data_IF_743258405709
#
_entry.id   IF_743258405709
#
_cell.length_a   1.000
_cell.length_b   1.000
_cell.length_c   1.000
_cell.angle_alpha   90.00
_cell.angle_beta   90.00
_cell.angle_gamma   90.00
#
_symmetry.space_group_name_H-M   'P 1'
#
loop_
_entity.id
_entity.type
_entity.pdbx_description
1 polymer ?
#
# COMPACT_ATOMS: atom_id res chain seq x y z
N UNK A 1 -14.61 3.39 24.15
CA UNK A 1 -15.86 2.76 23.58
C UNK A 1 -15.19 1.49 22.48
N UNK A 2 -15.57 0.11 23.12
CA UNK A 2 -14.54 -0.86 21.60
C UNK A 2 -15.35 -1.24 21.00
N UNK A 3 -14.85 -1.12 19.60
CA UNK A 3 -15.42 -1.56 18.58
C UNK A 3 -15.59 -2.89 18.29
N UNK A 4 -16.80 -3.61 17.68
CA UNK A 4 -17.04 -4.89 17.51
C UNK A 4 -15.85 -5.90 16.93
N UNK A 5 -14.87 -7.22 16.81
CA UNK A 5 -14.32 -7.74 16.47
C UNK A 5 -14.76 -7.52 14.89
N UNK A 6 -13.73 -7.09 14.13
CA UNK A 6 -13.65 -6.84 12.72
C UNK A 6 -14.23 -8.05 11.73
N UNK A 7 -14.42 -9.43 12.09
CA UNK A 7 -14.84 -10.64 11.60
C UNK A 7 -16.94 -10.53 11.87
N UNK A 8 -16.81 -9.53 12.88
CA UNK A 8 -18.43 -9.48 13.28
C UNK A 8 -19.09 -8.05 12.29
N UNK A 9 -17.98 -7.46 11.86
CA UNK A 9 -18.65 -6.39 11.15
C UNK A 9 -18.42 -6.12 9.66
N UNK A 10 -17.47 -7.75 9.24
CA UNK A 10 -17.40 -8.08 7.54
C UNK A 10 -18.56 -8.49 7.10
N UNK A 11 -18.78 -9.64 8.03
CA UNK A 11 -20.25 -11.00 8.00
C UNK A 11 -21.06 -10.23 7.95
N UNK A 12 -21.92 -9.03 8.21
CA UNK A 12 -22.76 -8.16 8.54
C UNK A 12 -23.32 -7.32 7.60
N UNK A 13 -22.18 -6.88 5.91
CA UNK A 13 -22.13 -6.42 4.89
C UNK A 13 -21.54 -7.29 4.07
N UNK A 14 -22.94 -7.62 3.08
CA UNK A 14 -22.94 -8.61 1.93
C UNK A 14 -21.91 -7.14 0.74
N UNK A 15 -21.87 -6.23 0.99
CA UNK A 15 -20.63 -5.49 -0.10
C UNK A 15 -18.93 -5.76 0.29
N UNK A 16 -18.96 -6.34 1.32
CA UNK A 16 -17.37 -6.54 2.14
C UNK A 16 -17.21 -7.92 1.77
N UNK A 17 -18.15 -8.68 1.22
CA UNK A 17 -17.61 -9.77 0.90
C UNK A 17 -17.10 -10.76 -0.67
N UNK A 18 -15.98 -10.43 -0.89
CA UNK A 18 -15.66 -11.05 -2.35
C UNK A 18 -15.11 -12.21 -2.25
N UNK A 19 -15.73 -12.85 -3.67
CA UNK A 19 -15.11 -14.44 -3.37
C UNK A 19 -13.36 -14.09 -4.18
N UNK A 20 -12.63 -15.86 -3.88
CA UNK A 20 -11.53 -15.50 -3.91
C UNK A 20 -11.03 -15.40 -5.65
N UNK A 21 -11.93 -15.46 -6.86
CA UNK A 21 -11.53 -15.21 -8.04
C UNK A 21 -12.18 -13.41 -8.26
N UNK A 22 -12.65 -12.77 -7.34
CA UNK A 22 -13.25 -11.20 -7.54
C UNK A 22 -12.03 -10.62 -6.73
N UNK A 23 -11.68 -11.08 -5.95
CA UNK A 23 -10.88 -10.65 -5.15
C UNK A 23 -9.73 -10.77 -6.17
N UNK A 24 -8.84 -12.01 -6.47
CA UNK A 24 -7.87 -11.54 -7.15
C UNK A 24 -7.83 -11.30 -8.68
N UNK A 25 -8.89 -10.60 -8.97
CA UNK A 25 -9.30 -10.23 -10.41
C UNK A 25 -9.30 -8.59 -10.30
N UNK A 26 -9.76 -8.12 -9.15
CA UNK A 26 -9.63 -7.03 -9.05
C UNK A 26 -8.39 -6.52 -8.35
N UNK A 27 -7.54 -7.47 -7.63
CA UNK A 27 -6.11 -7.07 -7.24
C UNK A 27 -5.10 -7.06 -8.80
N UNK A 28 -5.67 -7.94 -9.71
CA UNK A 28 -4.73 -7.90 -10.79
C UNK A 28 -5.04 -6.28 -11.72
N UNK A 29 -6.07 -6.10 -11.33
CA UNK A 29 -6.71 -4.65 -12.38
C UNK A 29 -6.24 -3.89 -11.56
N UNK A 30 -5.79 -3.66 -10.12
CA UNK A 30 -5.36 -3.04 -9.54
C UNK A 30 -3.77 -2.69 -9.76
N UNK A 31 -3.13 -3.82 -10.39
CA UNK A 31 -1.89 -3.70 -10.49
C UNK A 31 -1.41 -3.01 -11.96
N UNK A 32 -2.26 -4.10 -12.47
CA UNK A 32 -2.23 -3.24 -14.35
C UNK A 32 -2.38 -1.70 -14.32
N UNK A 33 -3.59 -1.30 -13.69
CA UNK A 33 -4.00 0.01 -13.19
C UNK A 33 -2.36 0.94 -13.14
N UNK A 34 -1.62 0.30 -12.12
CA UNK A 34 -0.68 1.25 -11.48
C UNK A 34 0.59 1.42 -12.44
N UNK A 35 0.73 0.14 -13.39
CA UNK A 35 2.01 -0.13 -14.31
C UNK A 35 1.50 0.56 -15.73
N UNK A 36 0.06 0.34 -16.26
CA UNK A 36 0.20 0.80 -17.66
C UNK A 36 0.36 1.94 -17.75
N UNK A 37 0.46 3.53 -17.28
CA UNK A 37 0.88 4.48 -16.83
C UNK A 37 2.53 5.04 -17.30
N UNK A 38 3.07 4.16 -16.54
CA UNK A 38 4.74 4.26 -16.99
C UNK A 38 4.95 3.28 -17.98
N UNK A 39 4.41 2.03 -18.33
CA UNK A 39 4.40 1.39 -19.99
C UNK A 39 3.92 2.56 -20.96
N UNK A 40 3.11 2.79 -20.87
CA UNK A 40 2.41 4.07 -21.63
C UNK A 40 3.49 5.03 -22.06
N UNK A 41 4.16 5.78 -21.33
CA UNK A 41 5.00 6.98 -21.56
C UNK A 41 6.40 6.08 -22.01
N UNK A 42 7.21 5.31 -21.88
CA UNK A 42 7.84 4.40 -22.87
C UNK A 42 7.54 4.15 -23.79
N UNK A 43 6.65 3.53 -24.65
CA UNK A 43 5.80 4.12 -25.35
C UNK A 43 6.02 5.38 -26.59
N UNK A 44 5.53 6.28 -25.13
CA UNK A 44 5.53 7.91 -26.17
C UNK A 44 6.77 8.28 -26.34
N UNK A 45 8.06 7.67 -25.03
CA UNK A 45 9.57 8.06 -25.66
C UNK A 45 9.99 7.67 -26.88
N UNK A 46 9.76 6.05 -27.39
CA UNK A 46 10.04 5.17 -28.52
C UNK A 46 9.26 6.29 -29.78
N UNK A 47 8.33 6.84 -29.60
CA UNK A 47 7.85 7.72 -30.69
C UNK A 47 8.21 8.68 -31.09
N UNK A 48 8.61 9.40 -30.18
CA UNK A 48 9.30 10.46 -30.07
C UNK A 48 10.66 10.62 -30.80
N UNK A 49 11.22 9.21 -30.65
CA UNK A 49 12.95 9.03 -30.90
C UNK A 49 12.57 8.72 -32.43
N UNK A 50 11.71 7.97 -32.93
CA UNK A 50 11.50 7.50 -34.01
C UNK A 50 10.87 8.72 -35.17
N UNK A 51 10.49 9.69 -34.64
CA UNK A 51 9.87 11.25 -34.94
C UNK A 51 11.27 12.25 -35.38
N UNK A 52 12.38 11.45 -34.61
CA UNK A 52 13.64 12.55 -34.79
C UNK A 52 13.67 13.62 -34.14
N UNK A 53 12.95 13.50 -33.01
CA UNK A 53 12.82 14.41 -32.01
C UNK A 53 14.20 14.61 -30.78
N UNK A 54 14.19 15.27 -29.58
CA UNK A 54 14.95 15.50 -29.02
C UNK A 54 15.31 14.11 -28.12
N UNK A 55 16.77 13.42 -28.30
CA UNK A 55 16.96 12.32 -28.24
C UNK A 55 17.14 12.00 -27.20
N UNK A 56 17.83 12.84 -26.21
CA UNK A 56 18.27 13.03 -24.92
C UNK A 56 16.96 12.85 -23.99
N UNK A 57 15.66 13.92 -24.47
CA UNK A 57 14.53 13.52 -23.41
C UNK A 57 13.50 12.81 -23.52
N UNK A 58 13.70 11.94 -24.84
CA UNK A 58 13.20 11.03 -25.26
C UNK A 58 13.83 9.76 -24.11
N UNK A 59 15.26 9.77 -24.41
CA UNK A 59 15.84 8.89 -23.66
C UNK A 59 15.54 9.14 -22.28
N UNK A 60 15.52 10.03 -21.60
CA UNK A 60 15.50 10.53 -20.30
C UNK A 60 13.97 10.39 -19.91
N UNK A 61 13.17 10.24 -20.71
CA UNK A 61 11.59 10.15 -19.99
C UNK A 61 11.34 8.30 -20.62
N UNK A 62 12.22 7.96 -21.27
CA UNK A 62 12.54 6.13 -21.44
C UNK A 62 12.70 5.59 -19.90
N UNK A 63 14.37 6.41 -19.51
CA UNK A 63 14.70 5.84 -18.31
C UNK A 63 13.86 5.93 -17.24
N UNK A 64 13.72 6.89 -16.99
CA UNK A 64 12.22 7.34 -15.44
C UNK A 64 11.16 6.71 -15.69
N UNK A 65 10.27 6.47 -16.98
CA UNK A 65 9.26 5.37 -17.00
C UNK A 65 10.05 3.92 -16.69
N UNK A 66 10.81 3.79 -17.38
CA UNK A 66 10.86 1.93 -16.94
C UNK A 66 11.63 1.57 -15.67
N UNK A 67 12.08 2.70 -14.93
CA UNK A 67 12.52 2.63 -13.29
C UNK A 67 11.36 2.90 -12.48
N UNK A 68 10.64 3.74 -13.01
CA UNK A 68 9.22 3.36 -12.33
C UNK A 68 7.98 2.38 -12.82
N UNK A 69 8.02 1.93 -13.65
CA UNK A 69 7.29 0.48 -13.92
C UNK A 69 7.54 -0.66 -12.62
N UNK A 70 9.51 -0.83 -12.79
CA UNK A 70 10.08 -1.73 -12.54
C UNK A 70 9.91 -1.28 -10.71
N UNK A 71 9.99 -0.52 -10.03
CA UNK A 71 9.62 -0.28 -9.17
C UNK A 71 8.46 -0.83 -8.50
N UNK A 72 7.19 -0.17 -8.99
CA UNK A 72 6.02 -0.51 -9.04
C UNK A 72 5.12 -1.94 -9.15
N UNK A 73 6.07 -2.34 -9.77
CA UNK A 73 5.82 -3.43 -9.62
C UNK A 73 6.87 -4.83 -8.57
N UNK A 74 7.70 -4.55 -8.53
CA UNK A 74 9.15 -4.92 -7.17
C UNK A 74 7.63 -4.89 -6.30
N UNK A 75 7.21 -3.30 -5.71
CA UNK A 75 6.52 -3.25 -4.71
C UNK A 75 4.92 -3.99 -4.88
N UNK A 76 4.08 -3.89 -5.83
CA UNK A 76 3.07 -4.94 -5.62
C UNK A 76 3.26 -6.17 -5.45
N UNK A 77 4.56 -7.22 -6.24
CA UNK A 77 4.62 -8.17 -5.61
C UNK A 77 4.90 -8.76 -4.18
N UNK A 78 5.55 -7.61 -3.40
CA UNK A 78 5.38 -8.02 -1.92
C UNK A 78 3.96 -7.55 -1.30
N UNK A 79 3.65 -6.85 -1.73
CA UNK A 79 2.17 -5.80 -1.33
C UNK A 79 1.18 -6.78 -1.51
N UNK A 80 1.40 -7.30 -2.88
CA UNK A 80 -0.41 -8.06 -2.93
C UNK A 80 0.24 -9.71 -3.75
N UNK A 81 1.07 -9.96 -4.26
CA UNK A 81 1.77 -11.08 -4.82
C UNK A 81 1.71 -12.18 -3.58
N UNK A 82 1.93 -13.45 -4.27
CA UNK A 82 2.52 -14.73 -3.87
C UNK A 82 4.01 -14.68 -3.62
N UNK A 83 4.90 -14.13 -2.29
CA UNK A 83 5.95 -13.79 -2.63
C UNK A 83 6.55 -15.00 -1.68
N UNK A 84 6.95 -16.16 -2.15
CA UNK A 84 7.26 -17.44 -1.16
C UNK A 84 5.98 -18.41 -1.32
N UNK A 85 6.54 -19.26 -0.53
CA UNK A 85 5.14 -20.12 -0.22
C UNK A 85 3.93 -20.25 0.48
N UNK A 86 2.85 -20.84 1.12
CA UNK A 86 2.17 -20.75 1.71
C UNK A 86 2.59 -20.96 3.42
N UNK A 87 2.67 -19.71 3.91
CA UNK A 87 3.59 -19.74 5.21
C UNK A 87 4.86 -19.10 5.28
N UNK A 88 5.23 -18.68 4.56
CA UNK A 88 6.53 -18.31 3.74
C UNK A 88 7.07 -16.92 4.95
N UNK A 89 8.20 -16.54 4.94
CA UNK A 89 7.96 -15.56 6.09
C UNK A 89 9.04 -14.56 5.00
N UNK A 90 9.18 -13.36 5.40
CA UNK A 90 9.57 -12.17 4.75
C UNK A 90 10.54 -11.42 5.66
N UNK A 91 11.73 -10.83 5.31
CA UNK A 91 12.64 -10.12 5.91
C UNK A 91 12.19 -8.54 5.79
N UNK A 92 11.74 -7.39 7.20
CA UNK A 92 11.36 -6.24 7.10
C UNK A 92 12.49 -5.31 6.39
N UNK A 93 13.65 -5.75 6.39
CA UNK A 93 14.49 -4.73 5.85
C UNK A 93 14.15 -4.76 3.56
N UNK A 94 13.44 -6.03 3.52
CA UNK A 94 12.45 -5.64 2.19
C UNK A 94 11.57 -4.86 1.37
N UNK A 95 10.77 -4.90 3.00
CA UNK A 95 9.86 -3.96 2.87
C UNK A 95 9.87 -2.60 3.16
N UNK A 96 11.55 -2.35 3.71
CA UNK A 96 11.39 -1.19 3.59
C UNK A 96 12.26 -0.55 2.64
N UNK A 97 13.50 -1.37 1.83
CA UNK A 97 13.49 -1.11 0.44
C UNK A 97 12.47 -0.63 -0.58
N UNK A 98 11.55 -1.82 -0.41
CA UNK A 98 10.30 -2.32 -1.25
C UNK A 98 9.62 -0.35 -1.10
N UNK A 99 9.48 0.31 -0.06
CA UNK A 99 8.93 1.24 0.50
C UNK A 99 9.22 2.67 -0.07
N UNK A 100 10.39 2.65 0.14
CA UNK A 100 11.81 3.66 -0.22
C UNK A 100 11.93 4.09 -1.12
N UNK A 101 12.06 2.46 -2.18
CA UNK A 101 12.24 2.54 -3.58
C UNK A 101 10.77 3.59 -4.20
N UNK A 102 9.61 2.75 -3.72
CA UNK A 102 8.55 3.18 -4.11
C UNK A 102 8.03 4.94 -4.32
N UNK A 103 8.07 5.50 -2.55
CA UNK A 103 8.39 6.65 -2.88
C UNK A 103 9.07 7.99 -3.40
N UNK A 104 10.57 7.10 -3.84
CA UNK A 104 11.63 7.80 -4.49
C UNK A 104 11.38 8.19 -5.82
N UNK A 105 10.73 7.20 -6.60
CA UNK A 105 10.54 6.80 -8.00
C UNK A 105 9.78 7.79 -8.17
N UNK A 106 8.58 8.83 -7.40
CA UNK A 106 7.84 9.70 -7.65
C UNK A 106 8.58 11.64 -7.16
N UNK A 107 9.95 11.03 -6.28
CA UNK A 107 10.26 12.25 -6.49
C UNK A 107 10.09 13.15 -5.24
N UNK A 108 8.78 12.95 -4.55
CA UNK A 108 7.42 13.64 -3.74
C UNK A 108 7.50 13.20 -2.23
N UNK A 109 7.89 12.19 -1.83
CA UNK A 109 8.01 11.62 -0.52
C UNK A 109 8.79 11.12 -0.30
N UNK A 110 9.76 11.30 1.25
CA UNK A 110 10.88 11.04 1.40
C UNK A 110 10.00 10.03 2.54
N UNK A 111 10.46 8.33 3.06
CA UNK A 111 10.64 7.60 3.61
C UNK A 111 11.38 7.82 5.15
N UNK A 112 11.29 7.42 5.96
CA UNK A 112 12.06 6.81 7.31
C UNK A 112 11.26 5.85 8.04
N UNK A 113 12.42 4.79 8.01
CA UNK A 113 11.81 3.76 8.68
C UNK A 113 13.00 3.22 9.94
N UNK A 114 12.28 3.05 10.90
CA UNK A 114 12.60 2.71 12.51
C UNK A 114 11.90 1.53 13.05
N UNK A 115 12.87 0.79 14.20
CA UNK A 115 12.52 -0.44 14.57
C UNK A 115 13.59 -1.75 14.15
N UNK A 116 13.21 -2.85 14.90
CA UNK A 116 14.32 -3.79 14.68
C UNK A 116 14.11 -4.51 13.08
N UNK A 117 15.51 -4.75 12.40
CA UNK A 117 15.06 -5.88 11.22
C UNK A 117 14.63 -7.08 12.07
N UNK A 118 13.53 -7.57 11.27
CA UNK A 118 12.83 -9.15 11.77
C UNK A 118 12.74 -9.71 10.76
N UNK A 119 12.28 -10.97 10.44
CA UNK A 119 11.89 -11.87 10.02
C UNK A 119 10.31 -12.33 10.29
N UNK A 120 9.37 -12.09 9.77
CA UNK A 120 8.26 -11.90 9.91
C UNK A 120 7.07 -12.67 8.93
N UNK A 121 6.02 -13.07 9.23
CA UNK A 121 5.00 -13.70 8.50
C UNK A 121 4.68 -12.63 7.32
N UNK A 122 4.90 -13.29 6.33
CA UNK A 122 4.26 -12.89 4.84
C UNK A 122 3.11 -11.86 4.81
N UNK A 123 2.04 -12.20 5.72
CA UNK A 123 0.83 -11.39 5.68
C UNK A 123 1.01 -9.96 6.46
N UNK A 124 2.01 -10.18 7.11
CA UNK A 124 2.41 -8.83 8.41
C UNK A 124 3.15 -7.97 7.15
N UNK A 125 4.04 -8.64 6.77
CA UNK A 125 4.43 -7.84 5.63
C UNK A 125 3.89 -6.47 4.28
N UNK A 126 2.68 -7.74 3.70
CA UNK A 126 1.51 -7.17 3.09
C UNK A 126 0.65 -6.40 3.94
N UNK A 127 0.42 -6.52 4.72
CA UNK A 127 -0.20 -5.78 5.80
C UNK A 127 0.58 -3.92 6.04
N UNK A 128 1.66 -3.68 6.20
CA UNK A 128 2.56 -2.92 6.57
C UNK A 128 2.87 -2.14 5.22
N UNK A 129 2.92 -2.78 4.06
CA UNK A 129 2.79 -2.16 2.87
C UNK A 129 1.32 -1.71 2.33
N UNK A 130 0.79 -2.16 2.40
CA UNK A 130 -0.56 -1.86 2.17
C UNK A 130 -1.52 -0.67 2.86
N UNK A 131 -0.89 -1.07 4.22
CA UNK A 131 -0.87 0.80 4.98
C UNK A 131 0.08 1.43 4.88
N UNK A 132 0.94 1.40 4.39
CA UNK A 132 1.95 2.93 3.84
C UNK A 132 1.45 3.11 2.37
N UNK A 133 0.80 2.15 1.49
CA UNK A 133 -0.27 2.82 0.69
C UNK A 133 -1.35 3.19 0.89
N UNK A 134 -2.05 3.49 2.37
CA UNK A 134 -2.78 3.88 2.62
C UNK A 134 -2.55 5.49 2.80
N UNK A 135 -1.40 5.02 4.00
CA UNK A 135 -0.45 6.39 4.48
C UNK A 135 0.38 7.62 2.90
N UNK A 136 0.79 6.58 2.11
CA UNK A 136 1.07 7.55 0.83
C UNK A 136 -0.55 8.16 -0.22
N UNK A 137 -1.30 7.17 -0.74
CA UNK A 137 -2.45 8.18 -0.99
C UNK A 137 -2.81 9.56 0.05
N UNK A 138 -3.00 9.56 1.30
CA UNK A 138 -3.30 10.17 2.74
C UNK A 138 -2.21 11.93 2.11
N UNK A 139 -0.85 11.67 1.31
CA UNK A 139 -0.39 12.89 0.71
C UNK A 139 0.17 13.33 -0.35
N UNK A 140 -0.89 13.71 -1.64
CA UNK A 140 -0.98 13.60 -2.70
C UNK A 140 0.04 14.71 -3.22
N UNK A 141 0.43 15.47 -2.39
CA UNK A 141 1.56 16.33 -3.24
C UNK A 141 2.73 15.78 -2.44
N UNK A 142 2.81 15.14 -2.05
CA UNK A 142 4.43 14.45 -1.43
C UNK A 142 4.50 15.09 0.14
N UNK A 143 5.49 14.88 0.67
CA UNK A 143 5.92 15.20 2.48
C UNK A 143 7.26 14.11 2.45
N UNK A 144 6.72 13.55 4.41
CA UNK A 144 7.17 12.79 4.54
C UNK A 144 6.38 11.83 5.20
N UNK A 145 6.76 10.77 5.35
CA UNK A 145 6.33 9.27 5.95
C UNK A 145 7.03 8.37 6.84
N UNK A 146 6.30 8.23 8.16
CA UNK A 146 7.24 7.58 9.48
C UNK A 146 7.10 6.25 9.58
N UNK A 147 7.53 5.32 9.12
CA UNK A 147 7.07 4.00 9.52
C UNK A 147 7.92 3.37 10.39
N UNK A 148 7.16 2.87 11.75
CA UNK A 148 8.11 3.06 13.00
C UNK A 148 7.05 0.86 13.18
N UNK A 149 8.31 0.18 13.33
CA UNK A 149 8.06 -1.18 13.55
C UNK A 149 8.72 -1.29 15.29
N UNK A 150 7.16 -1.88 16.13
CA UNK A 150 7.48 -2.47 17.56
C UNK A 150 7.72 -3.83 17.64
N UNK A 151 8.44 -4.20 18.37
CA UNK A 151 7.90 -6.08 18.42
C UNK A 151 7.40 -7.14 17.37
N UNK A 152 8.01 -6.65 16.40
CA UNK A 152 7.43 -7.02 14.84
C UNK A 152 7.08 -8.56 14.75
N UNK A 153 8.01 -9.63 15.75
CA UNK A 153 7.73 -11.02 16.03
C UNK A 153 7.12 -11.55 16.76
N UNK A 154 6.13 -10.52 18.00
CA UNK A 154 5.51 -10.62 18.66
C UNK A 154 4.34 -9.98 18.58
N UNK A 155 4.28 -9.31 19.99
CA UNK A 155 2.70 -8.36 19.97
C UNK A 155 3.06 -7.06 18.90
N UNK A 156 3.33 -7.41 17.57
CA UNK A 156 3.61 -6.40 16.26
C UNK A 156 2.68 -5.10 16.37
N UNK A 157 3.50 -3.82 16.76
CA UNK A 157 2.90 -2.75 16.37
C UNK A 157 3.26 -2.09 15.36
N UNK A 158 2.88 -1.51 14.32
CA UNK A 158 2.67 -0.87 13.20
C UNK A 158 2.64 0.41 13.14
N UNK A 159 3.05 1.53 12.94
CA UNK A 159 2.91 3.21 13.07
C UNK A 159 3.27 3.43 11.66
N UNK A 160 2.66 4.22 11.06
CA UNK A 160 2.99 5.02 9.90
C UNK A 160 2.08 6.75 10.18
N UNK A 161 3.34 7.52 9.83
CA UNK A 161 2.72 8.86 10.24
C UNK A 161 2.91 9.34 9.01
N UNK A 162 2.37 10.19 8.50
CA UNK A 162 2.29 10.61 7.09
C UNK A 162 2.17 12.89 7.33
N UNK A 163 3.23 13.43 6.49
CA UNK A 163 3.13 14.51 6.70
C UNK A 163 2.88 15.12 5.44
N UNK A 164 2.61 16.39 5.27
CA UNK A 164 2.52 16.93 3.98
C UNK A 164 1.88 18.16 3.57
N UNK A 165 1.79 19.31 2.89
CA UNK A 165 1.19 20.08 2.85
C UNK A 165 -0.07 20.24 2.46
N UNK A 166 -1.00 19.14 1.40
CA UNK A 166 -2.32 18.74 1.71
C UNK A 166 -2.10 17.13 2.32
N UNK A 167 -2.99 17.09 3.46
CA UNK A 167 -3.24 16.10 3.68
C UNK A 167 -4.60 15.38 3.49
N UNK A 168 -4.99 14.73 3.61
CA UNK A 168 -6.48 13.64 3.62
C UNK A 168 -6.53 12.52 4.25
N UNK A 169 -7.36 12.50 4.85
CA UNK A 169 -7.56 10.72 5.51
C UNK A 169 -8.69 10.48 4.10
N UNK A 170 -8.62 8.84 3.60
CA UNK A 170 -8.37 8.85 2.63
C UNK A 170 -9.68 7.86 2.75
N UNK A 171 -10.95 8.55 2.34
CA UNK A 171 -12.66 7.94 2.98
C UNK A 171 -13.01 7.08 3.13
N UNK A 172 -12.42 6.12 1.96
CA UNK A 172 -13.12 4.71 1.59
C UNK A 172 -12.07 3.86 2.38
N UNK A 173 -10.67 4.10 2.49
CA UNK A 173 -10.31 3.86 4.37
C UNK A 173 -10.98 3.64 5.32
N UNK A 174 -11.61 4.76 6.20
CA UNK A 174 -11.94 4.76 7.07
C UNK A 174 -13.55 4.35 6.73
N UNK A 175 -14.23 4.16 5.36
CA UNK A 175 -15.54 3.61 5.55
C UNK A 175 -15.46 2.02 5.90
N UNK A 176 -14.21 1.64 4.95
CA UNK A 176 -14.13 0.06 4.99
C UNK A 176 -13.60 -0.51 6.46
N UNK A 177 -12.52 0.20 7.07
CA UNK A 177 -12.63 -0.01 8.54
C UNK A 177 -13.35 0.13 9.51
N UNK A 178 -14.65 0.69 9.55
CA UNK A 178 -15.70 0.67 10.36
C UNK A 178 -17.05 0.15 9.75
N UNK A 179 -16.42 -0.67 8.78
CA UNK A 179 -17.70 -1.54 8.35
C UNK A 179 -18.74 -0.58 8.05
N UNK A 180 -18.61 0.93 7.37
CA UNK A 180 -19.67 1.75 7.32
C UNK A 180 -19.78 1.56 5.40
N UNK A 181 -19.23 0.85 4.77
CA UNK A 181 -19.30 0.66 3.46
C UNK A 181 -20.52 0.34 2.67
N UNK A 182 -21.23 1.28 1.76
CA UNK A 182 -23.13 1.41 1.23
C UNK A 182 -22.66 0.54 -0.21
N UNK A 183 -21.64 0.93 -1.01
CA UNK A 183 -20.84 0.62 -2.34
C UNK A 183 -20.04 -0.80 -2.54
N UNK A 184 -20.43 -1.39 -3.63
CA UNK A 184 -19.89 -2.62 -3.97
C UNK A 184 -18.05 -2.49 -3.80
N UNK A 185 -17.26 -3.00 -4.02
CA UNK A 185 -15.93 -3.34 -3.64
C UNK A 185 -15.56 -3.14 -5.39
N UNK A 186 -14.71 -2.12 -6.12
CA UNK A 186 -14.15 -2.14 -7.22
C UNK A 186 -12.78 -2.03 -7.07
N UNK A 187 -11.77 -1.34 -8.41
CA UNK A 187 -10.77 -1.49 -8.60
C UNK A 187 -9.68 -0.37 -8.37
N UNK A 188 -10.85 0.93 -7.24
CA UNK A 188 -10.26 1.77 -6.52
C UNK A 188 -10.04 1.58 -5.02
N UNK A 189 -11.15 0.82 -4.78
CA UNK A 189 -11.66 0.92 -3.18
C UNK A 189 -10.97 -0.76 -3.20
N UNK A 190 -10.35 -1.80 -3.56
CA UNK A 190 -9.77 -3.07 -3.98
C UNK A 190 -8.54 -2.72 -2.92
N UNK A 191 -7.43 -1.91 -2.78
CA UNK A 191 -6.78 -1.47 -1.86
C UNK A 191 -6.83 -1.42 -0.20
N UNK A 192 -7.79 -0.38 -0.09
CA UNK A 192 -8.05 -0.31 1.21
C UNK A 192 -9.02 -1.41 2.02
N UNK A 193 -9.45 -2.34 1.28
CA UNK A 193 -10.36 -3.35 1.20
C UNK A 193 -9.68 -4.28 1.56
N UNK A 194 -8.33 -4.90 0.80
CA UNK A 194 -7.21 -5.70 0.74
C UNK A 194 -6.26 -5.37 2.38
N UNK A 195 -6.65 -4.38 2.79
CA UNK A 195 -5.55 -3.76 3.64
C UNK A 195 -6.37 -4.36 5.12
N UNK A 196 -7.77 -3.99 5.14
CA UNK A 196 -8.56 -4.50 6.61
C UNK A 196 -8.78 -6.09 6.28
N UNK A 197 -8.81 -6.64 4.83
CA UNK A 197 -8.92 -8.27 5.04
C UNK A 197 -7.46 -8.56 5.75
N UNK A 198 -5.94 -8.60 5.42
CA UNK A 198 -4.86 -8.55 5.91
C UNK A 198 -4.82 -8.62 7.36
N UNK A 199 -5.42 -6.94 7.86
CA UNK A 199 -5.46 -7.09 9.36
C UNK A 199 -6.16 -8.15 9.84
N UNK A 200 -7.27 -8.73 9.49
CA UNK A 200 -7.82 -9.33 10.21
C UNK A 200 -7.62 -10.87 10.13
N UNK A 201 -6.57 -11.22 9.06
CA UNK A 201 -5.97 -12.38 8.70
C UNK A 201 -4.73 -12.46 9.72
N UNK A 202 -4.05 -11.14 10.02
CA UNK A 202 -3.18 -11.51 11.02
C UNK A 202 -3.42 -11.14 12.53
N UNK A 203 -4.40 -11.43 13.02
CA UNK A 203 -5.39 -11.07 14.43
C UNK A 203 -4.72 -9.54 14.57
N UNK A 204 -4.72 -8.36 13.92
CA UNK A 204 -4.46 -7.03 14.17
C UNK A 204 -5.63 -5.81 14.06
N UNK A 205 -5.81 -5.06 14.84
CA UNK A 205 -6.71 -4.16 14.77
C UNK A 205 -6.34 -2.54 13.97
N UNK A 206 -6.78 -2.75 12.81
CA UNK A 206 -6.24 -0.85 12.30
C UNK A 206 -6.82 0.07 13.27
N UNK A 207 -5.90 1.28 12.90
CA UNK A 207 -6.32 2.55 13.61
C UNK A 207 -6.13 3.63 12.58
N UNK A 208 -6.59 4.42 12.94
CA UNK A 208 -6.21 5.45 12.11
C UNK A 208 -6.53 7.29 12.80
N UNK A 209 -5.72 7.97 12.78
CA UNK A 209 -6.01 9.41 13.38
C UNK A 209 -5.72 10.48 12.41
N UNK A 210 -6.06 11.94 12.88
CA UNK A 210 -5.92 13.13 12.04
C UNK A 210 -5.59 14.48 12.83
N UNK A 211 -4.58 14.80 12.49
CA UNK A 211 -4.33 16.57 13.40
C UNK A 211 -4.09 17.35 12.56
N UNK A 212 -4.02 18.56 12.45
CA UNK A 212 -3.48 19.52 11.80
C UNK A 212 -1.93 19.34 11.17
N UNK A 213 -1.61 18.75 12.03
CA UNK A 213 0.10 18.47 11.28
C UNK A 213 0.53 17.09 10.85
N UNK A 214 -0.33 16.10 11.25
CA UNK A 214 0.01 14.46 10.59
C UNK A 214 -1.19 13.79 10.73
N UNK A 215 -1.07 12.65 9.77
CA UNK A 215 -2.12 11.30 9.73
C UNK A 215 -1.31 10.43 10.31
N UNK A 216 -1.79 9.60 11.28
CA UNK A 216 -1.77 8.43 11.85
C UNK A 216 -2.27 6.96 11.10
N UNK A 217 -1.67 6.08 10.99
CA UNK A 217 -2.37 4.26 10.50
C UNK A 217 -1.21 3.72 11.53
N UNK A 218 -2.55 2.95 12.49
CA UNK A 218 -1.87 1.61 13.02
C UNK A 218 -2.06 0.55 12.85
N UNK A 219 -1.65 -0.47 13.07
CA UNK A 219 -1.69 -1.70 13.28
C UNK A 219 -1.03 -2.78 14.31
N UNK A 220 -2.43 -2.76 14.94
CA UNK A 220 -1.52 -3.89 16.51
C UNK A 220 -2.63 -5.42 16.55
N UNK A 221 -1.45 -5.70 17.68
CA UNK A 221 -1.80 -7.24 17.83
C UNK A 221 -2.69 -7.21 18.68
N UNK A 222 -4.08 -7.93 18.25
CA UNK A 222 -5.22 -7.92 19.37
C UNK A 222 -4.73 -8.82 20.67
N UNK A 223 -4.72 -8.04 21.88
CA UNK A 223 -4.23 -8.49 23.33
C UNK A 223 -5.68 -10.12 23.19
N UNK A 224 -5.05 -10.69 23.64
CA UNK A 224 -5.75 -11.95 24.39
C UNK A 224 -6.40 -12.05 24.94
#
# INVERSE_FOLDING_TARGET
>A
MTLPPLETMMSKNPNLTLTGPDLAALLCSRVCHDVISPVGAINNGLELLDEGGADADAMDLIRTSALNASVRLKFARLAFGASGSVGASIDTGEAERAAKDFAAAEKKTEVTWSGPRAIIAKNRVKLLLNLFLVAYSSIPRGGTIEVTLENPELDAKFKIVAKGKLMRLPPKFVEISTGEVEEAIDAHTIQPYYTVLLADECGMTLGHGATSEELTFTADVIAA
#
